data_IF_720263203399
#
_entry.id   IF_720263203399
#
_cell.length_a   1.000
_cell.length_b   1.000
_cell.length_c   1.000
_cell.angle_alpha   90.00
_cell.angle_beta   90.00
_cell.angle_gamma   90.00
#
_symmetry.space_group_name_H-M   'P 1'
#
loop_
_entity.id
_entity.type
_entity.pdbx_description
1 polymer ?
#
# COMPACT_ATOMS: atom_id res chain seq x y z
N UNK A 1 -61.01 15.30 -2.46
CA UNK A 1 -59.79 14.81 -1.72
C UNK A 1 -58.86 15.16 -2.52
N UNK A 2 -57.96 15.62 -2.99
CA UNK A 2 -56.88 15.48 -3.75
C UNK A 2 -55.84 15.22 -3.16
N UNK A 3 -54.45 14.46 -3.21
CA UNK A 3 -53.78 14.34 -2.61
C UNK A 3 -52.70 14.93 -2.97
N UNK A 4 -51.76 14.97 -1.25
CA UNK A 4 -50.46 16.13 -1.51
C UNK A 4 -49.71 15.63 -2.70
N UNK A 5 -48.90 16.23 -2.85
CA UNK A 5 -47.68 16.31 -4.18
C UNK A 5 -46.48 14.89 -3.08
N UNK A 6 -45.65 14.73 -3.66
CA UNK A 6 -44.45 13.44 -3.04
C UNK A 6 -43.50 14.91 -2.83
N UNK A 7 -42.52 14.73 -2.19
CA UNK A 7 -41.38 15.63 -2.11
C UNK A 7 -40.51 15.31 -3.03
N UNK A 8 -39.93 16.53 -3.52
CA UNK A 8 -38.95 16.35 -4.04
C UNK A 8 -37.47 15.55 -3.25
N UNK A 9 -36.78 14.92 -4.33
CA UNK A 9 -35.97 13.79 -4.08
C UNK A 9 -34.52 14.58 -3.97
N UNK A 10 -34.13 14.88 -2.77
CA UNK A 10 -33.26 15.31 -2.50
C UNK A 10 -31.62 15.73 -3.43
N UNK A 11 -31.21 16.19 -3.34
CA UNK A 11 -29.80 15.77 -4.36
C UNK A 11 -29.02 15.39 -3.72
N UNK A 12 -28.70 14.13 -4.31
CA UNK A 12 -27.28 12.95 -4.06
C UNK A 12 -26.12 13.71 -3.62
N UNK A 13 -25.39 13.39 -2.51
CA UNK A 13 -23.92 14.59 -1.81
C UNK A 13 -23.24 14.63 -3.11
N UNK A 14 -22.92 15.98 -3.50
CA UNK A 14 -22.29 16.40 -4.09
C UNK A 14 -20.96 15.73 -3.94
N UNK A 15 -19.91 14.96 -4.77
CA UNK A 15 -18.54 14.38 -4.91
C UNK A 15 -17.90 15.55 -4.72
N UNK A 16 -17.25 15.60 -3.25
CA UNK A 16 -16.12 15.97 -3.02
C UNK A 16 -15.54 17.02 -3.36
N UNK A 17 -15.34 17.71 -4.25
CA UNK A 17 -14.38 18.57 -4.96
C UNK A 17 -12.85 18.30 -4.99
N UNK A 18 -11.90 17.96 -5.31
CA UNK A 18 -10.50 17.58 -5.42
C UNK A 18 -10.34 18.41 -5.23
N UNK A 19 -9.19 18.51 -4.14
CA UNK A 19 -8.50 20.40 -3.70
C UNK A 19 -7.26 19.63 -4.02
N UNK A 20 -6.62 20.76 -5.11
CA UNK A 20 -5.16 20.63 -5.72
C UNK A 20 -4.18 22.10 -5.43
N UNK A 21 -3.57 21.99 -4.61
CA UNK A 21 -2.56 23.05 -4.14
C UNK A 21 -1.44 24.15 -5.45
N UNK A 22 -1.77 22.91 -6.65
CA UNK A 22 -1.30 23.61 -7.62
C UNK A 22 -2.01 23.31 -9.04
N UNK A 23 -2.74 24.11 -9.43
CA UNK A 23 -3.62 24.27 -10.57
C UNK A 23 -2.35 23.33 -12.01
N UNK A 24 -1.47 23.78 -12.28
CA UNK A 24 -0.84 23.16 -13.31
C UNK A 24 -1.02 21.70 -13.24
N UNK A 25 -1.00 21.09 -11.73
CA UNK A 25 -0.76 19.68 -11.69
C UNK A 25 -2.36 19.39 -11.67
N UNK A 26 -3.24 19.74 -11.66
CA UNK A 26 -4.74 19.51 -11.75
C UNK A 26 -5.07 19.66 -13.28
N UNK A 27 -4.63 20.55 -14.03
CA UNK A 27 -4.93 20.41 -15.40
C UNK A 27 -4.49 19.33 -16.12
N UNK A 28 -3.15 19.07 -15.89
CA UNK A 28 -2.44 17.94 -16.02
C UNK A 28 -2.90 16.36 -15.91
N UNK A 29 -3.39 16.43 -14.72
CA UNK A 29 -4.39 15.41 -14.33
C UNK A 29 -5.50 15.28 -14.96
N UNK A 30 -6.16 16.02 -15.51
CA UNK A 30 -7.38 16.01 -16.45
C UNK A 30 -7.17 15.66 -17.78
N UNK A 31 -5.97 16.39 -18.11
CA UNK A 31 -5.75 15.89 -19.51
C UNK A 31 -5.32 14.55 -19.57
N UNK A 32 -4.68 14.21 -18.53
CA UNK A 32 -3.92 12.39 -18.99
C UNK A 32 -4.90 11.93 -18.89
N UNK A 33 -6.13 12.15 -17.91
CA UNK A 33 -7.47 11.07 -17.53
C UNK A 33 -8.17 10.79 -18.71
N UNK A 34 -8.49 12.78 -19.59
CA UNK A 34 -9.33 12.90 -20.96
C UNK A 34 -8.43 11.89 -22.13
N UNK A 35 -7.12 11.51 -22.05
CA UNK A 35 -6.26 10.83 -23.30
C UNK A 35 -6.75 9.45 -22.89
N UNK A 36 -6.22 8.79 -21.89
CA UNK A 36 -6.52 7.36 -21.61
C UNK A 36 -8.27 6.63 -21.06
N UNK A 37 -8.88 8.03 -20.49
CA UNK A 37 -10.40 7.75 -20.31
C UNK A 37 -11.10 6.91 -21.67
N UNK A 38 -10.96 7.27 -22.40
CA UNK A 38 -11.98 5.92 -23.80
C UNK A 38 -11.36 4.45 -23.75
N UNK A 39 -10.14 4.53 -24.01
CA UNK A 39 -9.66 2.89 -24.07
C UNK A 39 -9.86 2.12 -22.56
N UNK A 40 -9.95 2.78 -21.64
CA UNK A 40 -10.16 2.14 -20.10
C UNK A 40 -11.35 2.30 -19.72
N UNK A 41 -12.69 2.78 -20.50
CA UNK A 41 -14.25 3.27 -19.74
C UNK A 41 -14.09 4.34 -18.60
N UNK A 42 -13.23 5.23 -18.60
CA UNK A 42 -13.31 6.05 -17.44
C UNK A 42 -14.01 6.77 -17.64
N UNK A 43 -15.01 6.96 -16.48
CA UNK A 43 -15.90 8.25 -15.99
C UNK A 43 -15.36 9.12 -15.40
N UNK A 44 -14.63 10.18 -15.83
CA UNK A 44 -13.94 11.54 -15.50
C UNK A 44 -14.71 12.18 -13.89
N UNK A 45 -16.01 12.47 -14.44
CA UNK A 45 -16.73 13.17 -13.37
C UNK A 45 -16.63 12.46 -11.98
N UNK A 46 -16.61 11.32 -12.11
CA UNK A 46 -16.91 10.36 -10.70
C UNK A 46 -15.33 9.98 -9.94
N UNK A 47 -14.63 10.98 -10.83
CA UNK A 47 -13.09 11.30 -9.85
C UNK A 47 -13.66 11.33 -8.13
N UNK A 48 -13.16 10.92 -7.10
CA UNK A 48 -13.57 10.95 -5.64
C UNK A 48 -12.29 10.78 -5.14
N UNK A 49 -11.88 11.11 -3.68
CA UNK A 49 -10.97 10.22 -2.67
C UNK A 49 -10.58 8.94 -2.27
N UNK A 50 -10.15 8.26 -2.67
CA UNK A 50 -9.88 6.90 -2.03
C UNK A 50 -9.38 6.74 -1.26
N UNK A 51 -7.84 7.02 -1.07
CA UNK A 51 -7.42 7.36 0.52
C UNK A 51 -6.13 8.48 0.14
N UNK A 52 -5.47 8.76 1.46
CA UNK A 52 -4.27 9.71 1.40
C UNK A 52 -3.44 9.42 2.30
N UNK A 53 -2.16 8.65 1.78
CA UNK A 53 -1.09 8.25 2.72
C UNK A 53 -0.49 9.18 3.16
N UNK A 54 0.18 8.71 4.09
CA UNK A 54 1.18 9.69 5.04
C UNK A 54 2.80 10.33 3.71
N UNK A 55 2.72 9.36 2.89
CA UNK A 55 3.61 10.22 1.68
C UNK A 55 2.93 10.82 0.94
N UNK A 56 3.71 11.49 -0.26
CA UNK A 56 3.14 12.61 -1.01
C UNK A 56 2.59 11.79 -2.12
N UNK A 57 2.12 10.80 -1.92
CA UNK A 57 1.08 9.99 -2.97
C UNK A 57 -0.74 10.13 -2.55
N UNK A 58 -1.19 10.51 -3.18
CA UNK A 58 -2.77 10.76 -3.38
C UNK A 58 -3.14 9.36 -4.21
N UNK A 59 -4.44 8.82 -3.70
CA UNK A 59 -4.90 7.42 -4.52
C UNK A 59 -6.76 8.26 -4.41
N UNK A 60 -7.06 8.28 -5.86
CA UNK A 60 -8.48 8.69 -6.33
C UNK A 60 -8.60 7.61 -6.67
N UNK A 61 -10.21 7.58 -6.72
CA UNK A 61 -11.28 5.97 -6.96
C UNK A 61 -12.13 6.57 -8.08
N UNK A 62 -11.68 5.94 -9.35
CA UNK A 62 -13.05 6.52 -10.62
C UNK A 62 -13.83 5.51 -11.08
N UNK A 63 -14.84 6.09 -11.06
CA UNK A 63 -16.10 4.66 -12.16
C UNK A 63 -15.36 4.03 -13.64
N UNK A 64 -15.95 2.93 -13.86
CA UNK A 64 -15.50 2.58 -15.21
C UNK A 64 -16.71 2.08 -15.96
N UNK A 65 -16.97 2.01 -17.18
CA UNK A 65 -17.57 1.15 -17.91
C UNK A 65 -17.18 -0.25 -18.23
N UNK A 66 -17.74 -1.45 -18.13
CA UNK A 66 -17.40 -2.57 -18.91
C UNK A 66 -17.19 -3.46 -17.34
N UNK A 67 -15.99 -4.57 -17.84
CA UNK A 67 -16.05 -5.40 -16.60
C UNK A 67 -15.52 -4.94 -15.22
N UNK A 68 -14.73 -4.33 -15.17
CA UNK A 68 -14.61 -3.33 -14.09
C UNK A 68 -15.48 -2.37 -13.38
N UNK A 69 -16.23 -2.25 -12.11
CA UNK A 69 -16.96 -1.07 -11.89
C UNK A 69 -15.82 0.39 -11.53
N UNK A 70 -14.84 -0.42 -11.29
CA UNK A 70 -13.85 1.13 -11.20
C UNK A 70 -12.60 0.52 -11.17
N UNK A 71 -11.71 1.97 -11.26
CA UNK A 71 -10.13 2.46 -10.83
C UNK A 71 -9.84 2.96 -10.15
N UNK A 72 -8.33 3.00 -9.76
CA UNK A 72 -7.77 3.50 -8.75
C UNK A 72 -6.65 4.68 -9.84
N UNK A 73 -6.58 5.78 -9.41
CA UNK A 73 -5.24 6.84 -9.61
C UNK A 73 -4.50 7.14 -9.10
N UNK A 74 -3.19 6.65 -8.58
CA UNK A 74 -2.46 7.24 -7.94
C UNK A 74 -1.63 7.91 -8.27
N UNK A 75 -1.75 9.49 -7.99
CA UNK A 75 -1.02 10.69 -8.00
C UNK A 75 0.45 10.69 -7.20
N UNK A 76 1.46 10.79 -7.81
CA UNK A 76 2.94 10.75 -6.92
C UNK A 76 3.84 11.38 -7.55
N UNK A 77 3.99 12.60 -7.56
CA UNK A 77 4.52 13.97 -7.80
C UNK A 77 6.46 13.56 -8.03
N UNK A 78 6.76 13.44 -9.32
CA UNK A 78 8.38 12.56 -9.60
C UNK A 78 9.13 13.36 -8.86
N UNK A 79 8.95 14.38 -8.43
CA UNK A 79 9.83 15.13 -7.68
C UNK A 79 9.72 14.70 -6.05
N UNK A 80 8.91 14.74 -5.62
CA UNK A 80 9.25 14.20 -4.35
C UNK A 80 8.52 11.88 -4.11
N UNK A 81 8.65 11.56 -4.99
CA UNK A 81 7.80 10.00 -4.98
C UNK A 81 8.50 9.51 -6.43
N UNK A 82 9.80 8.19 -6.34
CA UNK A 82 9.78 7.52 -7.22
C UNK A 82 8.79 6.72 -7.37
N UNK A 83 8.11 6.43 -8.58
CA UNK A 83 7.34 5.01 -8.89
C UNK A 83 7.93 4.03 -9.69
N UNK A 84 9.29 3.74 -10.09
CA UNK A 84 9.75 2.91 -10.56
C UNK A 84 9.61 1.63 -9.74
N UNK A 85 9.91 1.61 -7.96
CA UNK A 85 9.82 0.44 -7.63
C UNK A 85 8.76 0.13 -7.56
N UNK A 86 7.33 1.16 -7.30
CA UNK A 86 6.13 0.55 -6.95
C UNK A 86 5.36 -0.37 -8.17
N UNK A 87 6.38 0.14 -9.90
CA UNK A 87 5.84 -0.85 -10.92
C UNK A 87 6.60 -2.22 -10.95
N UNK A 88 7.66 -1.93 -10.50
CA UNK A 88 8.65 -3.17 -10.17
C UNK A 88 7.83 -4.39 -8.90
N UNK A 89 7.78 -3.56 -8.38
CA UNK A 89 7.34 -4.91 -7.34
C UNK A 89 5.71 -5.37 -7.77
N UNK A 90 5.36 -4.87 -8.51
CA UNK A 90 3.81 -4.60 -8.38
C UNK A 90 3.93 -5.87 -9.80
N UNK A 91 4.64 -6.25 -10.41
CA UNK A 91 4.77 -7.01 -11.56
C UNK A 91 5.52 -7.93 -11.03
N UNK A 92 6.31 -7.76 -10.17
CA UNK A 92 6.91 -9.23 -9.73
C UNK A 92 5.77 -10.22 -8.36
N UNK A 93 4.75 -9.52 -8.25
CA UNK A 93 3.93 -9.99 -7.12
C UNK A 93 2.66 -11.08 -8.36
N UNK A 94 2.46 -9.86 -9.25
CA UNK A 94 1.66 -10.86 -10.41
C UNK A 94 2.89 -12.19 -10.77
N UNK A 95 4.03 -11.93 -10.74
CA UNK A 95 4.75 -13.26 -11.58
C UNK A 95 4.67 -14.26 -10.54
N UNK A 96 4.27 -13.53 -9.34
CA UNK A 96 4.21 -15.21 -8.24
C UNK A 96 3.11 -15.38 -7.78
N UNK A 97 2.12 -15.26 -8.73
CA UNK A 97 0.84 -15.26 -8.56
C UNK A 97 0.34 -14.83 -6.99
N UNK A 98 0.40 -13.52 -6.58
CA UNK A 98 -0.15 -12.78 -5.53
C UNK A 98 -0.81 -11.31 -6.22
N UNK A 99 -1.81 -11.41 -5.39
CA UNK A 99 -2.51 -10.47 -6.34
C UNK A 99 -2.20 -9.03 -5.83
N UNK A 100 -1.88 -8.53 -6.40
CA UNK A 100 -1.56 -7.17 -5.71
C UNK A 100 -2.14 -5.52 -7.09
N UNK A 101 -2.48 -4.57 -6.78
CA UNK A 101 -2.82 -3.64 -8.11
C UNK A 101 -2.00 -3.93 -9.26
N UNK A 102 -2.41 -4.00 -10.31
CA UNK A 102 -2.12 -3.90 -12.17
C UNK A 102 -2.23 -2.59 -12.22
N UNK A 103 -0.18 -2.61 -12.76
CA UNK A 103 -0.30 -0.83 -13.47
C UNK A 103 -0.80 -0.99 -15.07
N UNK A 104 -1.62 -0.48 -15.27
CA UNK A 104 -2.63 -0.32 -16.11
C UNK A 104 -1.76 0.89 -17.23
N UNK A 105 -1.92 1.74 -16.78
CA UNK A 105 -1.57 2.96 -17.62
C UNK A 105 0.10 3.79 -16.76
N UNK A 106 0.84 4.13 -17.23
CA UNK A 106 1.55 5.08 -16.39
C UNK A 106 2.31 6.33 -17.71
N UNK A 107 1.89 7.44 -16.73
CA UNK A 107 2.78 8.94 -16.93
C UNK A 107 3.92 8.88 -16.15
N UNK A 108 5.40 8.69 -16.77
CA UNK A 108 6.23 9.08 -16.10
C UNK A 108 6.57 10.39 -15.86
N UNK A 109 5.91 10.77 -16.74
CA UNK A 109 6.57 12.33 -16.50
C UNK A 109 5.57 13.24 -15.44
N UNK A 110 4.41 12.90 -14.93
CA UNK A 110 3.31 13.92 -14.43
C UNK A 110 3.34 12.61 -13.00
N UNK A 111 3.77 11.63 -13.12
CA UNK A 111 3.33 10.38 -12.53
C UNK A 111 2.36 10.08 -11.95
N UNK A 112 1.07 9.88 -12.75
CA UNK A 112 0.24 9.62 -12.46
C UNK A 112 0.13 7.98 -13.21
N UNK A 113 -0.93 6.90 -12.12
CA UNK A 113 -0.65 5.44 -12.51
C UNK A 113 -2.23 5.09 -12.27
N UNK A 114 -2.29 4.47 -13.59
CA UNK A 114 -3.89 3.85 -13.38
C UNK A 114 -3.67 2.56 -12.63
N UNK A 115 -4.71 2.00 -12.06
CA UNK A 115 -4.22 0.62 -11.29
C UNK A 115 -5.71 -0.41 -11.46
N UNK A 116 -5.47 -1.54 -11.50
CA UNK A 116 -7.03 -1.86 -10.68
C UNK A 116 -7.45 -1.56 -9.75
N UNK A 117 -8.66 -1.99 -9.19
CA UNK A 117 -9.26 -1.62 -7.79
C UNK A 117 -9.55 -2.48 -7.38
N UNK A 118 -9.07 -2.97 -6.08
CA UNK A 118 -8.78 -3.96 -5.15
C UNK A 118 -10.07 -3.84 -3.95
N UNK A 119 -11.04 -3.12 -4.42
CA UNK A 119 -11.92 -2.79 -3.32
C UNK A 119 -12.12 -1.76 -2.06
N UNK A 120 -12.48 -1.89 -0.92
CA UNK A 120 -12.51 -0.78 -0.29
C UNK A 120 -12.30 -1.59 1.30
N UNK A 121 -12.63 -2.92 1.63
CA UNK A 121 -12.37 -3.33 3.09
C UNK A 121 -11.00 -3.94 2.61
N UNK A 122 -10.15 -3.43 4.01
CA UNK A 122 -9.00 -4.27 4.39
C UNK A 122 -9.54 -5.36 5.20
N UNK A 123 -8.38 -6.08 5.40
CA UNK A 123 -8.23 -7.48 6.51
C UNK A 123 -8.45 -6.82 7.86
N UNK A 124 -7.97 -5.89 8.21
CA UNK A 124 -8.05 -4.67 9.45
C UNK A 124 -9.69 -4.37 9.74
N UNK A 125 -10.14 -4.01 8.36
CA UNK A 125 -11.94 -3.73 8.72
C UNK A 125 -12.54 -4.88 9.42
N UNK A 126 -12.50 -5.95 8.84
CA UNK A 126 -13.12 -7.26 8.98
C UNK A 126 -12.82 -8.18 9.70
N UNK A 127 -11.98 -8.12 10.63
CA UNK A 127 -11.39 -9.06 11.48
C UNK A 127 -12.23 -8.94 12.65
N UNK A 128 -12.12 -9.86 13.55
CA UNK A 128 -13.48 -9.56 14.93
C UNK A 128 -12.17 -10.07 15.98
N UNK A 129 -12.04 -9.46 16.90
CA UNK A 129 -10.37 -9.95 18.11
C UNK A 129 -11.34 -10.96 18.73
N UNK A 130 -12.84 -10.70 19.22
CA UNK A 130 -13.65 -11.22 19.56
C UNK A 130 -13.89 -12.71 19.50
N UNK A 131 -13.94 -12.78 18.00
CA UNK A 131 -13.99 -14.16 17.01
C UNK A 131 -12.71 -14.73 16.36
N UNK A 132 -11.78 -15.00 16.90
CA UNK A 132 -10.57 -15.24 16.22
C UNK A 132 -10.65 -16.41 15.04
N UNK A 133 -11.70 -17.69 15.32
CA UNK A 133 -11.75 -18.29 14.29
C UNK A 133 -13.02 -17.43 13.03
N UNK A 134 -13.26 -17.27 13.21
CA UNK A 134 -14.16 -16.57 12.41
C UNK A 134 -13.00 -15.58 11.41
N UNK A 135 -12.22 -15.16 11.77
CA UNK A 135 -11.05 -14.33 11.16
C UNK A 135 -9.78 -15.39 10.13
N UNK A 136 -9.64 -16.53 10.73
CA UNK A 136 -8.71 -17.64 10.46
C UNK A 136 -8.97 -17.84 8.96
N UNK A 137 -9.55 -18.10 7.95
CA UNK A 137 -9.52 -18.05 6.75
C UNK A 137 -8.86 -17.04 6.00
N UNK A 138 -9.04 -15.62 6.50
CA UNK A 138 -8.45 -14.59 5.95
C UNK A 138 -6.76 -15.05 6.27
N UNK A 139 -6.58 -15.46 7.15
CA UNK A 139 -5.27 -15.21 7.97
C UNK A 139 -4.26 -16.46 6.98
N UNK A 140 -4.97 -17.51 6.79
CA UNK A 140 -4.49 -19.04 5.87
C UNK A 140 -3.93 -18.28 4.51
N UNK A 141 -5.13 -17.08 3.73
CA UNK A 141 -4.82 -16.81 2.76
C UNK A 141 -3.78 -15.78 2.57
N UNK A 142 -3.55 -14.80 3.81
CA UNK A 142 -2.60 -13.93 3.88
C UNK A 142 -1.28 -15.02 3.68
N UNK A 143 -1.11 -15.98 4.69
CA UNK A 143 0.11 -17.16 4.41
C UNK A 143 -0.04 -17.25 3.50
N UNK A 144 -0.70 -18.00 2.27
CA UNK A 144 -0.62 -18.16 1.53
C UNK A 144 0.05 -17.66 0.60
N UNK A 145 -0.67 -16.12 0.67
CA UNK A 145 -0.10 -15.54 -0.45
C UNK A 145 1.24 -14.72 0.14
N UNK A 146 1.71 -14.66 1.12
CA UNK A 146 3.03 -14.30 1.68
C UNK A 146 4.21 -15.66 1.00
N UNK A 147 3.66 -16.85 0.92
CA UNK A 147 4.66 -17.91 1.03
C UNK A 147 4.95 -18.33 -1.02
N UNK A 148 3.71 -17.94 -1.19
CA UNK A 148 3.75 -17.45 -2.49
C UNK A 148 5.06 -16.48 -2.85
N UNK A 149 4.96 -15.57 -2.47
CA UNK A 149 5.99 -14.47 -2.42
C UNK A 149 7.09 -14.51 -2.41
N UNK A 150 7.50 -15.01 -0.93
CA UNK A 150 9.28 -15.71 -0.91
C UNK A 150 9.13 -16.81 -1.44
N UNK A 151 8.63 -17.85 -2.45
CA UNK A 151 9.18 -18.57 -3.21
C UNK A 151 9.12 -17.93 -4.57
N UNK A 152 8.76 -17.22 -4.82
CA UNK A 152 9.53 -16.52 -5.93
C UNK A 152 10.68 -15.54 -5.87
N UNK A 153 11.06 -15.56 -5.07
CA UNK A 153 12.39 -14.91 -4.86
C UNK A 153 13.43 -15.18 -5.23
N UNK A 154 14.17 -14.27 -5.65
CA UNK A 154 15.73 -14.49 -6.83
C UNK A 154 16.23 -13.14 -5.78
N UNK A 155 17.96 -13.42 -6.05
CA UNK A 155 18.71 -12.82 -5.28
C UNK A 155 19.12 -11.75 -6.55
N UNK A 156 19.65 -10.36 -5.90
CA UNK A 156 19.85 -9.15 -7.03
C UNK A 156 18.65 -8.55 -7.68
N UNK A 157 17.26 -9.43 -7.25
CA UNK A 157 16.54 -8.56 -8.10
C UNK A 157 15.78 -6.84 -7.66
N UNK A 158 15.34 -7.16 -5.77
CA UNK A 158 15.07 -6.57 -5.21
C UNK A 158 16.12 -6.04 -4.24
N UNK A 159 16.45 -4.99 -3.84
CA UNK A 159 17.70 -4.22 -2.77
C UNK A 159 18.02 -5.32 -1.75
N UNK A 160 18.92 -5.00 -1.31
CA UNK A 160 19.35 -6.24 0.00
C UNK A 160 18.89 -5.42 1.13
N UNK A 161 18.22 -6.41 1.73
CA UNK A 161 17.83 -5.94 3.78
C UNK A 161 19.39 -5.89 4.43
N UNK A 162 20.54 -5.15 4.19
CA UNK A 162 21.88 -5.62 4.56
C UNK A 162 21.70 -4.91 5.94
N UNK A 163 22.81 -5.16 6.64
CA UNK A 163 23.38 -4.63 8.22
C UNK A 163 22.71 -2.83 8.14
N UNK A 164 23.03 -2.10 7.70
CA UNK A 164 23.46 -0.88 7.30
C UNK A 164 21.28 -0.36 7.51
N UNK A 165 20.74 -1.08 6.70
CA UNK A 165 19.40 -0.92 6.36
C UNK A 165 18.55 -1.77 8.20
N UNK A 166 19.05 -3.13 8.79
CA UNK A 166 18.86 -3.22 9.66
C UNK A 166 19.20 -2.22 10.82
N UNK A 167 20.12 -1.88 11.03
CA UNK A 167 21.04 -1.11 12.31
C UNK A 167 20.09 0.55 12.25
N UNK A 168 19.97 0.70 10.83
CA UNK A 168 18.96 2.17 10.43
C UNK A 168 17.49 2.26 11.34
N UNK A 169 17.01 0.87 10.60
CA UNK A 169 15.10 0.69 11.51
C UNK A 169 15.66 0.62 12.94
N UNK A 170 16.20 -0.02 13.66
CA UNK A 170 16.76 -0.25 15.18
C UNK A 170 16.87 0.77 15.85
N UNK A 171 17.52 1.87 15.10
CA UNK A 171 18.12 2.94 15.69
C UNK A 171 16.83 4.03 15.47
N UNK A 172 15.20 3.82 14.88
CA UNK A 172 14.44 4.44 14.99
C UNK A 172 13.72 4.55 16.73
N UNK A 173 14.13 3.04 17.15
CA UNK A 173 13.16 2.80 19.00
C UNK A 173 14.36 4.09 20.27
N UNK A 174 15.40 3.79 19.93
CA UNK A 174 16.06 4.62 21.13
C UNK A 174 15.47 6.09 20.41
N UNK A 175 15.80 6.71 19.16
CA UNK A 175 15.74 7.89 19.05
C UNK A 175 14.35 8.50 19.42
N UNK A 176 13.47 7.68 18.51
CA UNK A 176 11.71 8.06 18.70
C UNK A 176 10.75 8.16 20.07
N UNK A 177 11.85 6.70 20.33
CA UNK A 177 9.97 6.47 21.78
C UNK A 177 11.01 6.68 22.78
N UNK A 178 12.43 6.47 22.84
CA UNK A 178 13.29 6.45 24.19
C UNK A 178 13.44 7.68 24.21
N UNK A 179 14.01 8.84 23.35
CA UNK A 179 14.48 10.34 23.44
C UNK A 179 13.02 10.56 23.20
N UNK A 180 12.31 10.76 22.29
CA UNK A 180 11.50 12.36 21.79
C UNK A 180 10.36 11.48 22.57
N UNK A 181 9.53 10.33 22.62
CA UNK A 181 8.41 10.30 23.01
C UNK A 181 8.34 10.10 24.86
N UNK A 182 9.13 9.30 25.34
CA UNK A 182 9.76 9.36 26.67
C UNK A 182 10.73 9.88 27.59
N UNK A 183 11.32 11.16 26.55
CA UNK A 183 12.48 11.99 27.10
C UNK A 183 13.53 11.43 27.75
N UNK A 184 13.80 10.29 27.62
CA UNK A 184 14.85 9.98 28.36
C UNK A 184 16.28 10.10 27.66
N UNK A 185 16.94 10.40 28.31
CA UNK A 185 18.54 10.38 27.39
C UNK A 185 18.93 8.97 27.55
N UNK A 186 19.54 8.34 25.71
CA UNK A 186 19.92 7.13 25.80
C UNK A 186 21.64 7.07 25.71
N UNK A 187 22.32 6.63 27.01
CA UNK A 187 23.60 6.83 27.40
C UNK A 187 23.72 5.54 28.02
N UNK A 188 25.01 5.68 28.94
CA UNK A 188 25.80 4.31 29.33
C UNK A 188 25.06 3.31 29.40
N UNK A 189 24.03 2.59 30.56
CA UNK A 189 23.64 1.39 30.64
C UNK A 189 22.74 1.31 30.03
N UNK A 190 22.08 2.13 29.49
CA UNK A 190 20.46 2.34 28.64
C UNK A 190 21.47 1.54 26.89
N UNK A 191 22.35 2.40 26.46
CA UNK A 191 23.19 2.26 25.36
C UNK A 191 23.62 1.06 25.33
N UNK A 192 24.55 0.46 25.80
CA UNK A 192 24.96 -0.26 25.53
C UNK A 192 24.17 -2.06 25.89
N UNK A 193 23.14 -1.59 26.74
CA UNK A 193 22.25 -2.97 26.45
C UNK A 193 21.86 -2.74 25.02
N UNK A 194 21.32 -1.66 24.48
CA UNK A 194 20.41 -1.37 22.84
C UNK A 194 21.72 -1.85 22.18
N UNK A 195 22.32 -1.22 21.89
CA UNK A 195 23.79 -2.03 21.37
C UNK A 195 24.20 -3.27 21.40
N UNK A 196 24.29 -3.82 22.40
CA UNK A 196 24.19 -5.56 22.46
C UNK A 196 23.14 -6.29 21.93
N UNK A 197 22.03 -5.25 22.25
CA UNK A 197 20.54 -6.27 21.95
C UNK A 197 20.35 -5.83 20.20
N UNK A 198 20.70 -5.02 19.83
CA UNK A 198 20.48 -4.79 18.23
C UNK A 198 21.53 -5.39 17.26
N UNK A 199 22.61 -5.82 18.04
CA UNK A 199 23.82 -6.67 17.13
C UNK A 199 23.27 -8.03 17.17
N UNK A 200 22.75 -8.65 18.23
CA UNK A 200 22.22 -10.12 18.36
C UNK A 200 21.03 -10.12 16.98
N UNK A 201 20.32 -9.12 17.13
CA UNK A 201 19.09 -8.72 16.52
C UNK A 201 19.44 -8.97 14.39
N UNK A 202 20.53 -8.56 14.32
CA UNK A 202 21.02 -8.12 13.34
C UNK A 202 21.71 -9.43 12.55
N UNK A 203 22.78 -9.53 13.54
CA UNK A 203 23.24 -10.78 13.26
C UNK A 203 22.70 -12.41 12.87
N UNK A 204 21.38 -12.23 13.61
CA UNK A 204 20.48 -13.52 13.61
C UNK A 204 19.72 -13.04 11.93
N UNK A 205 19.34 -11.93 11.90
CA UNK A 205 18.78 -11.88 10.43
C UNK A 205 19.66 -11.93 9.51
N UNK A 206 20.86 -12.14 9.67
CA UNK A 206 21.79 -12.03 8.31
C UNK A 206 22.24 -13.34 8.00
N UNK A 207 21.78 -14.26 9.42
CA UNK A 207 22.37 -15.57 9.38
C UNK A 207 21.28 -16.38 8.97
N UNK A 208 19.95 -15.68 8.56
CA UNK A 208 18.82 -16.46 8.15
C UNK A 208 18.76 -16.45 6.31
N UNK A 209 17.95 -17.54 6.11
CA UNK A 209 18.15 -17.70 4.69
C UNK A 209 16.98 -16.06 4.35
N UNK A 210 17.48 -15.54 3.08
CA UNK A 210 17.11 -14.05 2.19
C UNK A 210 15.96 -14.74 1.33
N UNK A 211 14.68 -13.93 1.54
CA UNK A 211 13.45 -14.12 0.88
C UNK A 211 13.20 -12.54 0.08
N UNK A 212 12.39 -12.50 -1.14
CA UNK A 212 11.38 -11.45 -0.68
C UNK A 212 10.51 -10.87 0.21
N UNK A 213 10.91 -9.84 0.81
CA UNK A 213 10.60 -9.24 2.55
C UNK A 213 9.57 -8.23 1.94
N UNK A 214 8.47 -8.20 2.40
CA UNK A 214 6.95 -7.14 1.79
C UNK A 214 7.59 -5.57 2.65
N UNK A 215 8.01 -5.84 4.24
CA UNK A 215 8.13 -5.00 5.11
C UNK A 215 7.12 -4.79 6.07
N UNK A 216 5.84 -4.71 5.38
CA UNK A 216 4.68 -3.69 5.93
C UNK A 216 3.26 -4.54 5.83
N UNK A 217 4.14 -6.48 5.69
CA UNK A 217 2.44 -7.29 5.72
C UNK A 217 1.98 -7.72 6.75
N UNK A 218 0.64 -6.61 6.47
CA UNK A 218 -0.27 -6.74 7.68
C UNK A 218 -1.74 -6.34 7.47
N UNK A 219 -2.78 -6.30 8.58
CA UNK A 219 -4.51 -6.30 7.72
C UNK A 219 -4.54 -4.87 7.30
N UNK A 220 -3.90 -4.00 7.40
CA UNK A 220 -4.49 -3.04 6.98
C UNK A 220 -3.72 -2.76 5.62
N UNK A 221 -3.07 -3.68 5.00
CA UNK A 221 -2.57 -3.51 4.03
C UNK A 221 -2.81 -5.14 2.94
N UNK A 222 -3.77 -5.73 3.53
CA UNK A 222 -4.60 -6.99 2.68
C UNK A 222 -5.87 -6.07 2.37
N UNK A 223 -6.15 -6.48 1.27
CA UNK A 223 -7.64 -5.77 0.70
C UNK A 223 -8.36 -7.09 0.53
N UNK A 224 -9.74 -6.97 0.79
CA UNK A 224 -10.65 -8.15 1.45
C UNK A 224 -11.07 -8.00 0.05
N UNK A 225 -11.39 -9.32 -0.75
CA UNK A 225 -12.08 -9.87 -2.10
C UNK A 225 -12.93 -10.82 -1.76
N UNK A 226 -14.36 -10.65 -2.54
CA UNK A 226 -15.57 -11.40 -2.73
C UNK A 226 -14.85 -12.79 -3.47
N UNK A 227 -14.86 -13.73 -2.73
CA UNK A 227 -15.01 -14.83 -3.46
C UNK A 227 -13.22 -15.11 -4.48
N UNK A 228 -12.42 -14.14 -3.92
CA UNK A 228 -11.09 -14.43 -4.85
C UNK A 228 -9.96 -14.09 -3.41
N UNK A 229 -8.80 -14.11 -3.77
CA UNK A 229 -7.88 -14.38 -2.89
C UNK A 229 -7.22 -12.68 -2.55
N UNK A 230 -6.69 -12.40 -1.09
CA UNK A 230 -6.41 -11.44 -0.93
C UNK A 230 -5.79 -10.33 -1.57
N UNK A 231 -6.01 -9.09 -1.67
CA UNK A 231 -4.84 -8.24 -2.41
C UNK A 231 -3.99 -7.73 -1.06
N UNK A 232 -2.97 -7.80 -2.05
CA UNK A 232 -1.53 -6.85 -1.22
C UNK A 232 -1.34 -5.48 -1.88
N UNK A 233 -1.09 -4.79 -0.69
CA UNK A 233 -1.17 -3.43 -0.76
C UNK A 233 0.42 -3.05 -0.33
N UNK A 234 0.48 -1.62 -0.82
CA UNK A 234 1.82 -1.00 0.54
C UNK A 234 3.88 -1.58 0.14
N UNK A 235 3.47 -2.21 -1.24
CA UNK A 235 4.74 -3.24 -1.64
C UNK A 235 6.06 -2.49 -1.88
N UNK A 236 6.00 -1.43 -2.29
CA UNK A 236 7.20 -0.65 -2.75
C UNK A 236 8.29 -0.70 -2.60
N UNK A 237 8.32 -0.61 -1.15
CA UNK A 237 9.83 -0.90 -0.04
C UNK A 237 9.99 -2.02 0.09
N UNK A 238 9.59 -2.64 -0.65
CA UNK A 238 10.04 -4.17 -0.76
C UNK A 238 11.41 -4.48 -0.81
N UNK A 239 12.22 -5.60 -0.16
CA UNK A 239 13.47 -5.54 -0.15
C UNK A 239 13.65 -7.58 -0.19
N UNK A 240 15.03 -7.65 -0.17
CA UNK A 240 15.57 -9.39 -0.34
C UNK A 240 16.42 -9.53 1.10
N UNK A 241 15.85 -9.87 2.53
CA UNK A 241 15.99 -10.19 3.17
C UNK A 241 15.19 -11.61 4.33
N UNK A 242 15.50 -11.35 5.37
CA UNK A 242 15.51 -12.26 6.70
C UNK A 242 13.77 -13.17 6.17
N UNK A 243 13.53 -14.46 6.05
CA UNK A 243 12.87 -15.20 5.61
C UNK A 243 11.33 -14.71 6.83
N UNK A 244 11.92 -14.58 8.10
CA UNK A 244 10.89 -14.51 9.32
C UNK A 244 10.47 -13.27 9.42
N UNK A 245 11.16 -12.30 9.23
CA UNK A 245 10.55 -10.67 8.66
C UNK A 245 9.13 -10.55 8.90
N UNK A 246 8.27 -10.63 7.85
CA UNK A 246 7.06 -10.28 7.50
C UNK A 246 6.10 -10.97 8.43
N UNK A 247 6.07 -12.26 8.97
CA UNK A 247 5.70 -13.14 10.29
C UNK A 247 6.00 -13.00 11.50
N UNK A 248 7.03 -12.22 11.74
CA UNK A 248 7.37 -11.51 13.44
C UNK A 248 6.44 -10.46 13.69
#
# INVERSE_FOLDING_TARGET
>A
MTAPPLPASEPTPSATAILWADPQRAAAFQNWLAGIGPAHGLLPATVRLASADASFRRYFRIDATGSAASRIVMDAPPEKENSEPFVQVARLMAEAGVTAPQVLEWDRTHGFLLLDDLGRETMLDVIDPARPDASRPLYDQAIDALIRWQLASRPGVLPPYDRALLERELALFPEWYIGRHRGIAVEGQIKERLERSFRLIVESNLASPSVYVHRDFMPRNLMVRDGADLGVLDFQDAVYGPITYDIA
#
